data_IF_366030396632
#
_entry.id   IF_366030396632
#
_cell.length_a   1.000
_cell.length_b   1.000
_cell.length_c   1.000
_cell.angle_alpha   90.00
_cell.angle_beta   90.00
_cell.angle_gamma   90.00
#
_symmetry.space_group_name_H-M   'P 1'
#
loop_
_entity.id
_entity.type
_entity.pdbx_description
1 polymer ?
#
# COMPACT_ATOMS: atom_id res chain seq x y z
N UNK A 1 -8.54 13.21 -5.67
CA UNK A 1 -7.17 14.03 -5.36
C UNK A 1 -7.13 15.22 -6.56
N UNK A 2 -6.33 16.40 -5.97
CA UNK A 2 -6.32 17.41 -6.74
C UNK A 2 -4.90 17.08 -7.59
N UNK A 3 -4.69 17.12 -8.60
CA UNK A 3 -3.35 17.08 -9.35
C UNK A 3 -2.63 18.75 -9.77
N UNK A 4 -1.32 18.30 -9.26
CA UNK A 4 -0.85 20.32 -9.69
C UNK A 4 -0.92 20.06 -11.18
N UNK A 5 -0.54 21.57 -11.78
CA UNK A 5 -0.75 21.35 -13.22
C UNK A 5 0.68 20.58 -13.86
N UNK A 6 1.88 20.78 -13.25
CA UNK A 6 2.91 19.92 -13.68
C UNK A 6 2.54 17.88 -13.98
N UNK A 7 1.94 17.57 -13.13
CA UNK A 7 1.40 15.99 -13.02
C UNK A 7 0.11 15.92 -14.00
N UNK A 8 -0.50 17.24 -14.17
CA UNK A 8 -1.64 16.78 -15.52
C UNK A 8 -0.72 16.36 -16.93
N UNK A 9 0.92 17.43 -16.84
CA UNK A 9 0.84 17.57 -18.22
C UNK A 9 2.07 16.05 -18.64
N UNK A 10 2.64 15.82 -17.28
CA UNK A 10 3.12 14.15 -16.88
C UNK A 10 2.16 13.38 -17.83
N UNK A 11 1.00 12.66 -16.78
CA UNK A 11 -0.24 12.31 -17.23
C UNK A 11 -0.57 12.12 -18.69
N UNK A 12 -0.86 13.49 -19.09
CA UNK A 12 -0.96 13.93 -20.93
C UNK A 12 0.06 12.85 -21.69
N UNK A 13 1.13 13.44 -21.09
CA UNK A 13 2.67 12.77 -21.95
C UNK A 13 2.33 11.51 -21.97
N UNK A 14 2.21 10.92 -20.74
CA UNK A 14 2.17 9.36 -20.82
C UNK A 14 0.76 8.55 -21.55
N UNK A 15 0.00 9.26 -21.46
CA UNK A 15 -1.29 8.97 -22.54
C UNK A 15 -0.93 9.11 -24.18
N UNK A 16 -0.33 9.93 -24.13
CA UNK A 16 -0.03 9.92 -25.59
C UNK A 16 0.94 9.13 -26.08
N UNK A 17 2.10 8.91 -25.11
CA UNK A 17 3.27 7.71 -25.37
C UNK A 17 2.61 6.42 -25.75
N UNK A 18 1.44 6.08 -24.88
CA UNK A 18 0.55 4.69 -25.38
C UNK A 18 0.13 4.98 -26.62
N UNK A 19 -0.90 6.09 -26.51
CA UNK A 19 -2.20 5.83 -27.94
C UNK A 19 -1.43 6.34 -28.87
N UNK A 20 -0.23 7.41 -29.29
CA UNK A 20 0.17 7.97 -30.22
C UNK A 20 1.47 7.45 -30.46
N UNK A 21 2.89 7.24 -29.63
CA UNK A 21 3.71 6.21 -29.96
C UNK A 21 3.45 5.00 -29.95
N UNK A 22 2.08 4.33 -29.59
CA UNK A 22 2.16 3.00 -29.17
C UNK A 22 3.25 2.10 -28.35
N UNK A 23 3.98 3.04 -27.19
CA UNK A 23 4.87 2.22 -26.33
C UNK A 23 3.79 1.50 -25.33
N UNK A 24 4.23 0.29 -25.26
CA UNK A 24 3.44 -0.04 -24.33
C UNK A 24 4.39 -1.00 -23.46
N UNK A 25 5.38 -0.92 -23.47
CA UNK A 25 6.66 -1.02 -21.94
C UNK A 25 6.40 0.24 -20.85
N UNK A 26 5.91 0.54 -19.86
CA UNK A 26 6.68 0.95 -18.91
C UNK A 26 8.05 1.47 -18.65
N UNK A 27 9.01 1.33 -19.01
CA UNK A 27 10.27 1.65 -19.29
C UNK A 27 10.35 2.66 -20.13
N UNK A 28 9.74 2.05 -21.63
CA UNK A 28 9.69 3.01 -22.82
C UNK A 28 9.26 4.61 -22.81
N UNK A 29 7.96 3.96 -22.16
CA UNK A 29 7.04 5.64 -21.42
C UNK A 29 7.30 6.02 -20.67
N UNK A 30 8.21 5.71 -19.56
CA UNK A 30 8.61 6.43 -18.25
C UNK A 30 10.51 7.39 -18.88
N UNK A 31 10.96 6.65 -20.00
CA UNK A 31 12.05 7.41 -20.78
C UNK A 31 11.09 8.73 -21.72
N UNK A 32 10.53 8.30 -22.55
CA UNK A 32 9.69 9.29 -23.40
C UNK A 32 9.31 10.66 -22.68
N UNK A 33 8.59 10.16 -21.53
CA UNK A 33 8.29 11.65 -20.19
C UNK A 33 9.37 12.24 -20.05
N UNK A 34 10.19 11.38 -19.30
CA UNK A 34 11.99 12.11 -18.99
C UNK A 34 12.56 13.21 -20.08
N UNK A 35 12.32 12.84 -21.26
CA UNK A 35 12.36 13.89 -22.36
C UNK A 35 11.87 15.42 -21.93
N UNK A 36 10.79 15.19 -21.68
CA UNK A 36 10.02 16.31 -21.95
C UNK A 36 10.08 17.00 -20.01
N UNK A 37 10.85 15.95 -19.13
CA UNK A 37 10.66 16.78 -17.92
C UNK A 37 12.16 16.13 -17.34
N UNK A 38 12.67 16.47 -17.56
CA UNK A 38 13.83 16.63 -16.78
C UNK A 38 14.60 16.90 -15.61
N UNK A 39 13.74 17.87 -15.01
CA UNK A 39 14.12 18.35 -13.81
C UNK A 39 12.99 17.59 -12.38
N UNK A 40 11.96 16.52 -13.26
CA UNK A 40 11.52 15.67 -12.16
C UNK A 40 11.94 14.37 -11.86
N UNK A 41 11.93 14.18 -10.60
CA UNK A 41 12.66 12.45 -10.56
C UNK A 41 11.91 11.35 -10.71
N UNK A 42 12.76 10.38 -11.49
CA UNK A 42 12.32 9.02 -12.10
C UNK A 42 11.16 8.53 -11.10
N UNK A 43 11.52 8.26 -9.69
CA UNK A 43 10.39 8.02 -8.79
C UNK A 43 9.39 8.96 -9.29
N UNK A 44 8.86 10.02 -8.77
CA UNK A 44 8.17 10.75 -8.56
C UNK A 44 7.14 10.74 -10.28
N UNK A 45 7.85 10.66 -11.48
CA UNK A 45 7.22 10.55 -12.84
C UNK A 45 6.38 8.69 -12.53
N UNK A 46 7.46 7.94 -11.64
CA UNK A 46 6.46 6.35 -12.19
C UNK A 46 5.67 6.66 -10.84
N UNK A 47 5.59 7.52 -9.86
CA UNK A 47 4.34 7.18 -8.97
C UNK A 47 2.99 7.68 -9.62
N UNK A 48 3.15 8.78 -10.44
CA UNK A 48 2.37 9.82 -11.05
C UNK A 48 1.50 8.92 -12.18
N UNK A 49 2.75 8.23 -12.95
CA UNK A 49 1.86 7.00 -14.24
C UNK A 49 1.47 6.00 -13.31
N UNK A 50 1.65 5.21 -12.20
CA UNK A 50 1.39 4.41 -11.54
C UNK A 50 -0.14 4.39 -10.96
N UNK A 51 -0.49 6.09 -10.24
CA UNK A 51 -1.80 6.56 -9.40
C UNK A 51 -2.30 6.63 -10.76
N UNK A 52 -1.81 6.48 -11.89
CA UNK A 52 -3.02 7.24 -13.00
C UNK A 52 -3.12 5.95 -14.07
N UNK A 53 -2.63 4.56 -13.74
CA UNK A 53 -2.53 3.40 -14.63
C UNK A 53 -4.14 2.87 -14.55
N UNK A 54 -4.87 3.78 -13.85
CA UNK A 54 -6.15 3.55 -13.36
C UNK A 54 -6.49 1.73 -13.01
N UNK A 55 -7.46 1.32 -12.35
CA UNK A 55 -7.33 0.40 -10.83
C UNK A 55 -8.03 -0.57 -12.14
N UNK A 56 -7.26 -2.34 -12.47
CA UNK A 56 -7.45 -2.76 -13.11
C UNK A 56 -9.50 -3.35 -12.57
N UNK A 57 -10.11 -4.00 -13.52
CA UNK A 57 -11.46 -4.27 -13.13
C UNK A 57 -11.15 -5.90 -12.14
N UNK A 58 -12.08 -6.10 -11.28
CA UNK A 58 -11.81 -7.32 -10.40
C UNK A 58 -12.42 -8.53 -11.42
N UNK A 59 -13.54 -8.13 -11.87
CA UNK A 59 -14.34 -9.21 -12.74
C UNK A 59 -13.37 -9.75 -14.28
N UNK A 60 -12.54 -8.96 -14.40
CA UNK A 60 -11.40 -9.50 -15.53
C UNK A 60 -10.77 -10.88 -15.15
N UNK A 61 -11.39 -11.69 -16.73
CA UNK A 61 -10.79 -12.97 -16.36
C UNK A 61 -9.09 -13.30 -16.80
N UNK A 62 -8.73 -14.18 -16.14
CA UNK A 62 -7.19 -14.48 -16.01
C UNK A 62 -7.12 -15.54 -17.20
N UNK A 63 -6.96 -15.47 -18.50
CA UNK A 63 -6.62 -16.32 -19.83
C UNK A 63 -7.65 -17.52 -19.81
N UNK A 64 -7.86 -18.55 -20.41
CA UNK A 64 -8.62 -19.16 -20.26
C UNK A 64 -9.19 -20.19 -19.57
N UNK A 65 -9.00 -19.58 -17.88
CA UNK A 65 -10.01 -20.13 -16.78
C UNK A 65 -10.99 -19.65 -16.32
N UNK A 66 -11.63 -20.10 -15.70
CA UNK A 66 -12.93 -19.02 -15.26
C UNK A 66 -12.59 -18.09 -13.93
N UNK A 67 -11.44 -18.16 -13.43
CA UNK A 67 -11.15 -17.21 -12.56
C UNK A 67 -11.10 -15.81 -12.90
N UNK A 68 -11.28 -14.88 -11.98
CA UNK A 68 -11.29 -13.73 -12.16
C UNK A 68 -9.85 -12.68 -11.58
N UNK A 69 -10.06 -11.35 -11.73
CA UNK A 69 -8.68 -11.30 -10.94
C UNK A 69 -9.08 -11.06 -9.48
N UNK A 70 -10.16 -10.91 -9.15
CA UNK A 70 -11.00 -10.82 -7.68
C UNK A 70 -10.76 -11.79 -7.19
N UNK A 71 -10.55 -13.04 -7.71
CA UNK A 71 -10.62 -14.50 -6.65
C UNK A 71 -9.20 -14.92 -6.74
N UNK A 72 -8.09 -13.94 -7.18
CA UNK A 72 -7.13 -14.40 -7.00
C UNK A 72 -6.46 -13.30 -5.78
N UNK A 73 -6.83 -12.39 -5.41
CA UNK A 73 -6.89 -11.70 -4.01
C UNK A 73 -7.01 -12.36 -2.81
N UNK A 74 -5.84 -12.49 -1.97
CA UNK A 74 -6.35 -12.91 -0.59
C UNK A 74 -6.21 -11.84 -0.06
N UNK A 75 -7.31 -12.47 0.94
CA UNK A 75 -7.56 -11.08 2.28
C UNK A 75 -5.93 -11.54 3.21
N UNK A 76 -5.67 -10.31 3.61
CA UNK A 76 -4.54 -9.74 4.35
C UNK A 76 -5.11 -9.59 5.61
N UNK A 77 -5.66 -10.62 6.47
CA UNK A 77 -6.64 -10.54 7.73
C UNK A 77 -5.60 -11.43 8.62
N UNK A 78 -5.41 -11.08 9.79
CA UNK A 78 -4.10 -11.89 10.44
C UNK A 78 -4.73 -13.13 10.51
N UNK A 79 -3.82 -14.07 10.31
CA UNK A 79 -3.90 -15.68 10.73
C UNK A 79 -4.46 -16.22 12.12
N UNK A 80 -5.43 -17.41 12.03
CA UNK A 80 -5.91 -17.71 13.78
C UNK A 80 -4.30 -17.60 14.39
N UNK A 81 -3.20 -18.26 14.13
CA UNK A 81 -2.02 -18.48 14.23
C UNK A 81 -1.72 -17.19 15.25
N UNK A 82 -1.30 -16.20 14.65
CA UNK A 82 -0.79 -14.85 14.76
C UNK A 82 -2.00 -13.92 15.76
N UNK A 83 -3.11 -14.21 15.69
CA UNK A 83 -4.02 -13.94 16.46
C UNK A 83 -3.96 -14.85 17.83
N UNK A 84 -3.91 -16.07 17.99
CA UNK A 84 -3.33 -16.96 19.54
C UNK A 84 -2.24 -16.23 19.71
N UNK A 85 -1.17 -15.90 19.05
CA UNK A 85 0.75 -15.54 19.79
C UNK A 85 -0.02 -14.19 20.20
N UNK A 86 -0.66 -13.39 19.91
CA UNK A 86 -0.88 -11.85 20.12
C UNK A 86 -1.65 -12.26 21.68
N UNK A 87 -3.14 -13.23 21.44
CA UNK A 87 -3.77 -13.09 23.05
C UNK A 87 -2.58 -13.56 24.00
N UNK A 88 -2.09 -14.58 23.69
CA UNK A 88 -0.77 -15.28 24.70
C UNK A 88 0.02 -14.26 24.67
N UNK A 89 1.13 -13.43 24.38
CA UNK A 89 1.27 -12.39 24.37
C UNK A 89 1.23 -11.40 25.60
N UNK A 90 -0.16 -10.65 24.95
CA UNK A 90 -0.46 -10.25 26.01
C UNK A 90 -1.26 -10.33 27.28
N UNK A 91 -1.46 -12.08 27.37
CA UNK A 91 -1.57 -13.16 28.84
C UNK A 91 -0.61 -12.60 29.64
N UNK A 92 0.93 -13.25 28.94
CA UNK A 92 1.89 -12.97 29.92
C UNK A 92 2.46 -11.50 29.82
N UNK A 93 2.28 -10.41 29.35
CA UNK A 93 2.39 -8.96 29.54
C UNK A 93 1.55 -8.96 30.88
N UNK A 94 0.33 -8.87 30.72
CA UNK A 94 -0.46 -8.91 32.04
C UNK A 94 0.23 -9.64 33.15
N UNK A 95 0.18 -10.44 32.96
CA UNK A 95 0.98 -11.36 34.12
C UNK A 95 2.31 -10.85 34.72
N UNK A 96 3.02 -10.45 33.93
CA UNK A 96 4.34 -9.90 34.15
C UNK A 96 4.28 -8.74 34.53
N UNK A 97 3.32 -7.77 34.54
CA UNK A 97 2.98 -6.26 34.55
C UNK A 97 2.61 -6.40 35.93
N UNK A 98 1.48 -7.19 36.41
CA UNK A 98 0.87 -6.91 37.79
C UNK A 98 1.73 -8.04 38.87
N UNK A 99 2.87 -8.01 38.48
CA UNK A 99 3.87 -8.34 39.53
C UNK A 99 5.22 -7.35 39.64
N UNK A 100 4.66 -5.85 39.65
CA UNK A 100 5.54 -4.84 39.67
C UNK A 100 4.92 -3.95 40.17
N UNK A 101 5.86 -2.91 41.18
CA UNK A 101 5.26 -1.86 41.97
C UNK A 101 4.01 -1.03 40.75
N UNK A 102 2.95 -0.30 41.45
CA UNK A 102 1.83 0.21 40.90
C UNK A 102 2.36 1.47 40.47
N UNK A 103 3.71 1.86 40.55
CA UNK A 103 4.04 3.29 39.75
C UNK A 103 5.40 2.61 38.77
N UNK A 104 5.99 1.79 38.34
CA UNK A 104 6.42 1.07 37.12
C UNK A 104 5.44 0.58 36.38
N UNK A 105 4.14 0.11 37.00
CA UNK A 105 3.37 -0.30 36.09
C UNK A 105 2.74 0.54 35.43
N UNK A 106 2.58 1.68 36.02
CA UNK A 106 1.77 2.91 35.60
C UNK A 106 2.63 3.92 34.40
N UNK A 107 4.03 4.17 34.69
CA UNK A 107 4.87 3.97 33.81
C UNK A 107 5.29 3.53 32.42
N UNK A 108 4.97 2.44 32.28
CA UNK A 108 4.90 0.79 31.15
C UNK A 108 3.64 1.43 30.61
N UNK A 109 2.60 1.36 31.59
CA UNK A 109 1.35 1.75 30.47
C UNK A 109 1.59 2.94 29.77
N UNK A 110 1.79 3.80 30.57
CA UNK A 110 1.85 5.38 29.65
C UNK A 110 2.71 4.87 28.35
N UNK A 111 3.80 4.64 28.49
CA UNK A 111 5.05 4.69 28.13
C UNK A 111 4.69 3.81 26.05
N UNK A 112 4.28 3.06 26.93
CA UNK A 112 4.01 1.87 25.63
C UNK A 112 2.73 2.07 25.10
N UNK A 113 1.54 2.25 25.85
CA UNK A 113 0.05 2.54 25.23
C UNK A 113 -0.31 1.09 25.18
N UNK A 114 0.20 0.69 26.83
CA UNK A 114 -0.55 -0.70 26.91
C UNK A 114 -2.25 -0.23 27.83
N UNK A 115 -2.91 0.52 27.23
CA UNK A 115 -4.40 0.71 27.59
C UNK A 115 -5.61 -0.19 27.25
N UNK A 116 -5.46 -1.29 28.01
CA UNK A 116 -6.83 -2.12 27.74
C UNK A 116 -8.01 -1.41 26.77
N UNK A 117 -7.97 -1.40 25.65
CA UNK A 117 -9.66 -1.43 25.05
C UNK A 117 -10.49 -2.59 25.45
N UNK A 118 -11.20 -2.25 26.63
CA UNK A 118 -11.68 -3.23 26.92
C UNK A 118 -13.45 -3.06 25.52
N UNK A 119 -13.36 -4.13 24.88
CA UNK A 119 -14.60 -3.98 24.48
C UNK A 119 -15.80 -3.77 25.28
#
# INVERSE_FOLDING_TARGET
LKLSPTERRILYRANNAKTKAKLTAVGDILDYVKESFKNVSPEKLMGIMTAASGVASLDKKIDDTELTIGDMISNNDPTPEETFLSRELMTKMNHAVANIPLIEMKVIKMKFGVEQKIP
#
